data_IF_357073079454
#
_entry.id   IF_357073079454
#
_cell.length_a   1.000
_cell.length_b   1.000
_cell.length_c   1.000
_cell.angle_alpha   90.00
_cell.angle_beta   90.00
_cell.angle_gamma   90.00
#
_symmetry.space_group_name_H-M   'P 1'
#
loop_
_entity.id
_entity.type
_entity.pdbx_description
1 polymer ?
#
# COMPACT_ATOMS: atom_id res chain seq x y z
N UNK A 1 -5.55 14.45 -36.57
CA UNK A 1 -6.53 13.16 -36.43
C UNK A 1 -6.13 11.54 -36.58
N UNK A 2 -5.51 10.98 -35.87
CA UNK A 2 -5.45 9.89 -36.26
C UNK A 2 -5.56 8.74 -34.80
N UNK A 3 -6.42 8.01 -34.93
CA UNK A 3 -7.03 7.01 -34.11
C UNK A 3 -6.33 5.89 -33.87
N UNK A 4 -5.00 5.63 -32.51
CA UNK A 4 -4.19 4.56 -32.44
C UNK A 4 -5.13 3.35 -31.63
N UNK A 5 -4.78 2.21 -32.44
CA UNK A 5 -5.58 1.57 -32.14
C UNK A 5 -5.39 0.90 -30.91
N UNK A 6 -6.75 0.48 -29.69
CA UNK A 6 -6.71 0.29 -28.71
C UNK A 6 -7.34 -1.55 -28.65
N UNK A 7 -6.19 -2.20 -28.73
CA UNK A 7 -6.14 -3.66 -28.90
C UNK A 7 -4.86 -4.20 -28.21
N UNK A 8 -4.09 -3.72 -27.30
CA UNK A 8 -2.94 -4.07 -26.50
C UNK A 8 -3.58 -4.39 -25.76
N UNK A 9 -3.14 -5.56 -24.61
CA UNK A 9 -3.35 -6.01 -23.02
C UNK A 9 -2.31 -5.14 -22.24
N UNK A 10 -2.88 -3.92 -21.85
CA UNK A 10 -1.75 -2.94 -20.89
C UNK A 10 -1.71 -3.74 -19.96
N UNK A 11 -0.49 -4.50 -20.22
CA UNK A 11 0.71 -5.30 -18.77
C UNK A 11 1.48 -3.95 -18.11
N UNK A 12 1.34 -3.07 -18.89
CA UNK A 12 1.77 -1.98 -18.35
C UNK A 12 1.96 -0.43 -17.49
N UNK A 13 0.38 -0.61 -17.27
CA UNK A 13 -0.04 0.12 -16.61
C UNK A 13 -0.15 -0.54 -14.84
N UNK A 14 0.09 -1.67 -14.82
CA UNK A 14 -0.26 -2.59 -12.93
C UNK A 14 -1.34 -2.86 -13.08
N UNK A 15 -2.43 -2.54 -14.18
CA UNK A 15 -3.81 -2.93 -13.96
C UNK A 15 -4.43 -1.55 -13.32
N UNK A 16 -3.86 -0.54 -13.12
CA UNK A 16 -4.48 0.97 -13.22
C UNK A 16 -5.39 1.28 -14.31
N UNK A 17 -6.85 1.72 -13.83
CA UNK A 17 -7.49 2.65 -14.71
C UNK A 17 -6.98 3.26 -15.75
N UNK A 18 -7.71 3.14 -17.01
CA UNK A 18 -7.33 3.90 -18.50
C UNK A 18 -7.81 5.30 -17.89
N UNK A 19 -8.39 5.80 -17.10
CA UNK A 19 -9.03 7.13 -16.34
C UNK A 19 -7.44 7.89 -15.84
N UNK A 20 -6.68 6.71 -15.09
CA UNK A 20 -5.72 7.72 -14.28
C UNK A 20 -4.11 8.61 -15.48
N UNK A 21 -3.97 9.56 -15.41
CA UNK A 21 -3.66 10.74 -16.03
C UNK A 21 -2.04 10.53 -16.42
N UNK A 22 -1.91 10.27 -17.20
CA UNK A 22 -0.47 9.99 -18.06
C UNK A 22 0.36 11.41 -18.02
N UNK A 23 1.52 11.79 -17.86
CA UNK A 23 2.47 12.72 -18.25
C UNK A 23 3.53 12.77 -19.17
N UNK A 24 4.30 13.47 -19.73
CA UNK A 24 5.84 13.06 -20.25
C UNK A 24 6.41 13.62 -19.16
N UNK A 25 7.85 12.90 -18.43
CA UNK A 25 8.81 13.76 -17.26
C UNK A 25 9.49 14.78 -18.21
N UNK A 26 9.48 16.26 -17.89
CA UNK A 26 10.82 16.72 -18.19
C UNK A 26 11.89 17.13 -17.49
N UNK A 27 11.34 17.53 -15.98
CA UNK A 27 12.42 17.63 -14.75
C UNK A 27 11.65 17.72 -13.71
N UNK A 28 12.49 17.74 -12.75
CA UNK A 28 11.92 18.41 -11.14
C UNK A 28 11.06 19.02 -10.72
N UNK A 29 11.15 19.47 -11.37
CA UNK A 29 10.55 21.37 -10.95
C UNK A 29 9.16 21.02 -11.57
N UNK A 30 8.95 20.53 -12.92
CA UNK A 30 7.75 20.30 -13.47
C UNK A 30 6.84 19.20 -12.91
N UNK A 31 7.91 17.89 -12.35
CA UNK A 31 7.48 16.87 -11.50
C UNK A 31 6.93 17.39 -10.53
N UNK A 32 7.31 18.41 -9.79
CA UNK A 32 6.65 19.14 -8.61
C UNK A 32 5.16 19.69 -8.43
N UNK A 33 5.37 19.98 -9.57
CA UNK A 33 4.21 21.09 -9.80
C UNK A 33 3.12 20.33 -10.40
N UNK A 34 3.06 19.10 -11.00
CA UNK A 34 2.09 18.14 -11.46
C UNK A 34 1.58 17.59 -10.00
N UNK A 35 2.51 17.28 -9.53
CA UNK A 35 2.48 16.31 -7.95
C UNK A 35 1.54 17.09 -7.48
N UNK A 36 1.96 18.58 -6.98
CA UNK A 36 0.70 19.30 -6.52
C UNK A 36 -0.73 19.82 -6.43
N UNK A 37 -0.49 19.67 -7.95
CA UNK A 37 -1.89 19.79 -8.67
C UNK A 37 -2.52 18.48 -8.43
N UNK A 38 -2.20 17.50 -8.75
CA UNK A 38 -2.72 16.13 -8.77
C UNK A 38 -3.27 15.62 -7.19
N UNK A 39 -2.36 16.03 -6.05
CA UNK A 39 -2.33 16.18 -5.12
C UNK A 39 -3.80 16.83 -4.53
N UNK A 40 -4.23 18.19 -5.07
CA UNK A 40 -5.23 19.03 -4.75
C UNK A 40 -6.62 18.39 -5.34
N UNK A 41 -6.19 18.11 -6.37
CA UNK A 41 -7.57 17.38 -7.48
C UNK A 41 -7.90 16.12 -6.28
N UNK A 42 -7.17 15.63 -5.88
CA UNK A 42 -7.26 14.06 -5.20
C UNK A 42 -8.03 14.50 -3.86
N UNK A 43 -7.19 15.33 -2.95
CA UNK A 43 -7.68 16.00 -1.81
C UNK A 43 -9.00 16.47 -2.03
N UNK A 44 -9.17 17.29 -3.10
CA UNK A 44 -10.82 17.63 -3.62
C UNK A 44 -11.98 16.78 -3.68
N UNK A 45 -11.49 15.48 -4.43
CA UNK A 45 -12.06 14.30 -4.73
C UNK A 45 -12.53 13.56 -3.64
N UNK A 46 -11.90 13.52 -2.44
CA UNK A 46 -12.17 13.15 -1.07
C UNK A 46 -13.18 13.91 -0.36
N UNK A 47 -12.65 14.98 -0.18
CA UNK A 47 -13.75 15.71 0.21
C UNK A 47 -15.09 15.55 -0.33
N UNK A 48 -15.78 15.82 -1.49
CA UNK A 48 -16.70 16.03 -2.26
C UNK A 48 -17.17 14.18 -2.13
N UNK A 49 -16.42 12.99 -1.80
CA UNK A 49 -16.58 11.81 -1.95
C UNK A 49 -17.31 11.92 -0.38
N UNK A 50 -16.87 12.42 0.62
CA UNK A 50 -17.76 12.33 2.05
C UNK A 50 -18.74 13.48 2.37
N UNK A 51 -18.74 14.35 1.58
CA UNK A 51 -20.59 15.12 1.51
C UNK A 51 -21.67 14.15 1.05
N UNK A 52 -21.39 13.50 -0.56
CA UNK A 52 -22.69 12.76 -0.81
C UNK A 52 -22.80 11.60 0.18
N UNK A 53 -21.72 11.07 0.79
CA UNK A 53 -22.32 9.92 1.75
C UNK A 53 -23.28 10.32 2.86
N UNK A 54 -23.05 11.62 3.20
CA UNK A 54 -24.15 12.48 4.33
C UNK A 54 -25.20 12.76 3.82
N UNK A 55 -25.41 12.36 2.43
CA UNK A 55 -26.95 13.06 1.73
C UNK A 55 -27.82 12.11 1.71
N UNK A 56 -27.56 10.67 1.44
CA UNK A 56 -27.85 9.44 0.86
C UNK A 56 -28.32 8.32 1.54
N UNK A 57 -28.47 9.34 2.98
CA UNK A 57 -29.54 8.08 3.85
C UNK A 57 -30.93 7.79 3.59
N UNK A 58 -31.35 8.48 2.35
CA UNK A 58 -32.27 8.32 1.63
C UNK A 58 -32.94 7.95 0.60
N UNK A 59 -31.86 7.19 -0.27
CA UNK A 59 -32.58 6.59 -1.80
C UNK A 59 -31.98 4.87 -2.22
N UNK A 60 -32.35 4.25 -2.61
CA UNK A 60 -31.59 2.90 -3.23
C UNK A 60 -31.48 3.19 -4.52
N UNK A 61 -30.32 4.31 -4.71
CA UNK A 61 -30.13 4.64 -6.60
C UNK A 61 -28.62 3.53 -6.64
N UNK A 62 -28.93 2.91 -7.79
CA UNK A 62 -27.70 1.97 -8.14
C UNK A 62 -26.05 2.61 -8.53
N UNK A 63 -25.16 2.08 -7.84
CA UNK A 63 -23.98 2.16 -8.46
C UNK A 63 -23.51 2.91 -9.68
N UNK A 64 -23.63 4.28 -9.91
CA UNK A 64 -23.03 4.68 -11.07
C UNK A 64 -21.44 5.10 -10.69
N UNK A 65 -20.18 4.54 -10.58
CA UNK A 65 -19.18 4.89 -10.26
C UNK A 65 -18.72 6.59 -11.34
N UNK A 66 -18.78 7.66 -10.18
CA UNK A 66 -18.26 8.73 -11.14
C UNK A 66 -17.21 8.52 -12.40
N UNK A 67 -17.48 9.00 -13.48
CA UNK A 67 -16.86 9.02 -14.76
C UNK A 67 -15.89 9.61 -15.08
N UNK A 68 -15.01 9.87 -13.71
CA UNK A 68 -13.52 10.12 -13.60
C UNK A 68 -13.66 10.14 -12.23
N UNK A 69 -12.63 8.89 -12.03
CA UNK A 69 -11.80 8.17 -11.11
C UNK A 69 -10.82 8.63 -10.85
N UNK A 70 -10.86 9.72 -9.40
CA UNK A 70 -9.60 10.36 -9.34
C UNK A 70 -9.19 9.56 -8.20
N UNK A 71 -7.86 9.06 -8.64
CA UNK A 71 -7.08 8.02 -7.53
C UNK A 71 -5.89 8.75 -7.33
N UNK A 72 -5.19 8.29 -6.17
CA UNK A 72 -4.03 8.10 -5.87
C UNK A 72 -2.91 8.16 -6.94
N UNK A 73 -3.17 7.49 -8.00
CA UNK A 73 -2.11 7.22 -9.13
C UNK A 73 -2.04 8.94 -10.08
N UNK A 74 -0.90 8.58 -10.46
CA UNK A 74 -0.64 9.25 -11.56
C UNK A 74 0.96 8.60 -12.31
N UNK A 75 0.82 8.75 -13.63
CA UNK A 75 1.85 7.81 -14.42
C UNK A 75 2.64 8.88 -15.62
N UNK A 76 3.87 8.82 -15.39
CA UNK A 76 4.88 9.53 -16.23
C UNK A 76 5.16 8.49 -17.35
N UNK A 77 5.96 8.78 -18.43
CA UNK A 77 6.78 8.52 -19.40
C UNK A 77 8.07 9.09 -19.26
N UNK A 78 9.15 8.23 -18.68
CA UNK A 78 10.65 8.79 -18.06
C UNK A 78 11.61 7.69 -18.88
N UNK A 79 12.78 8.23 -19.59
CA UNK A 79 13.71 6.90 -19.82
C UNK A 79 14.35 6.92 -18.70
N UNK A 80 15.30 5.58 -19.25
CA UNK A 80 15.76 4.88 -18.08
C UNK A 80 16.93 6.09 -17.34
N UNK A 81 17.88 6.70 -18.03
CA UNK A 81 18.86 7.71 -17.46
C UNK A 81 18.51 8.84 -16.90
N UNK A 82 16.86 9.19 -17.44
CA UNK A 82 16.49 10.55 -16.75
C UNK A 82 16.53 9.67 -15.05
N UNK A 83 15.54 8.57 -15.04
CA UNK A 83 14.55 8.33 -13.84
C UNK A 83 15.79 7.66 -12.93
N UNK A 84 17.23 7.00 -13.39
CA UNK A 84 18.39 7.08 -12.75
C UNK A 84 18.92 8.06 -11.81
N UNK A 85 19.19 9.42 -12.82
CA UNK A 85 19.45 10.26 -12.59
C UNK A 85 18.81 11.04 -11.57
N UNK A 86 17.41 11.19 -11.51
CA UNK A 86 16.38 11.89 -10.85
C UNK A 86 15.93 11.27 -9.41
N UNK A 87 15.64 9.88 -9.51
CA UNK A 87 14.87 9.30 -8.45
C UNK A 87 16.06 8.27 -7.61
N UNK A 88 16.83 7.37 -8.81
CA UNK A 88 17.48 6.64 -7.98
C UNK A 88 19.09 6.92 -7.16
N UNK A 89 19.57 8.14 -7.59
CA UNK A 89 21.13 8.83 -7.61
C UNK A 89 21.02 9.06 -5.65
N UNK A 90 22.47 8.39 -5.45
CA UNK A 90 22.55 8.80 -3.99
C UNK A 90 22.54 10.19 -3.53
N UNK A 91 22.38 11.60 -4.15
CA UNK A 91 22.25 12.79 -3.82
C UNK A 91 20.63 13.09 -4.19
N UNK A 92 20.04 12.08 -4.29
CA UNK A 92 18.33 12.32 -4.52
C UNK A 92 17.60 11.86 -3.35
N UNK A 93 17.00 13.04 -2.64
CA UNK A 93 16.43 13.44 -1.61
C UNK A 93 14.80 12.42 -1.93
N UNK A 94 14.79 11.21 -1.12
CA UNK A 94 13.46 10.81 -1.57
C UNK A 94 12.55 11.71 -1.02
N UNK A 95 11.41 11.51 -1.90
CA UNK A 95 9.96 12.19 -2.20
C UNK A 95 8.84 11.38 -0.92
N UNK A 96 9.31 11.76 0.50
CA UNK A 96 8.39 10.67 1.34
C UNK A 96 6.58 10.91 1.11
N UNK A 97 6.52 11.91 0.78
CA UNK A 97 4.75 11.98 -0.05
C UNK A 97 4.62 11.12 -1.23
N UNK A 98 5.64 10.45 -1.73
CA UNK A 98 4.66 9.24 -3.00
C UNK A 98 5.79 8.02 -2.77
N UNK A 99 4.95 7.31 -3.28
CA UNK A 99 5.66 5.76 -4.04
C UNK A 99 6.36 5.90 -5.10
N UNK A 100 6.96 5.16 -5.72
CA UNK A 100 6.94 4.74 -6.95
C UNK A 100 7.21 3.64 -7.68
N UNK A 101 6.58 3.25 -8.81
CA UNK A 101 6.97 1.97 -9.48
C UNK A 101 7.55 2.11 -10.77
N UNK A 102 8.81 1.68 -11.21
CA UNK A 102 9.33 2.05 -12.08
C UNK A 102 9.36 1.08 -13.24
N UNK A 103 9.08 0.74 -14.26
CA UNK A 103 9.08 -0.09 -15.66
C UNK A 103 10.41 0.30 -16.38
N UNK A 104 11.60 -0.07 -16.32
CA UNK A 104 12.23 0.15 -17.68
C UNK A 104 12.06 -0.35 -19.23
N UNK A 105 11.57 -0.98 -19.16
CA UNK A 105 11.49 -1.62 -20.35
C UNK A 105 10.04 -0.96 -21.38
N UNK A 106 9.28 -0.24 -20.45
CA UNK A 106 8.36 0.19 -20.91
C UNK A 106 8.35 1.74 -20.86
N UNK A 107 8.99 2.13 -19.87
CA UNK A 107 9.35 3.62 -19.67
C UNK A 107 8.08 4.27 -19.07
N UNK A 108 7.99 3.41 -17.98
CA UNK A 108 6.73 3.87 -17.54
C UNK A 108 7.17 3.90 -15.62
N UNK A 109 6.84 5.37 -15.12
CA UNK A 109 6.71 5.70 -13.80
C UNK A 109 5.56 5.35 -13.60
N UNK A 110 4.93 4.61 -12.42
CA UNK A 110 3.84 5.37 -11.85
C UNK A 110 4.48 5.76 -10.15
N UNK A 111 3.29 6.76 -10.33
CA UNK A 111 3.75 7.47 -8.87
C UNK A 111 2.18 7.27 -7.77
N UNK A 112 2.34 6.57 -6.69
CA UNK A 112 1.48 6.92 -5.60
C UNK A 112 1.82 8.37 -4.57
N UNK A 113 0.02 9.08 -5.12
CA UNK A 113 0.54 9.82 -3.64
C UNK A 113 0.08 9.72 -2.49
N UNK A 114 1.00 9.82 -1.51
CA UNK A 114 0.07 9.09 -0.09
C UNK A 114 -0.06 10.35 0.29
N UNK A 115 -1.26 9.74 0.82
CA UNK A 115 -1.98 10.78 1.83
C UNK A 115 -2.00 10.65 3.09
N UNK A 116 -2.61 11.71 4.12
CA UNK A 116 -2.65 11.77 5.57
C UNK A 116 -3.08 10.62 6.69
N UNK A 117 -4.31 9.35 5.99
CA UNK A 117 -5.49 8.99 6.10
C UNK A 117 -4.09 7.55 6.24
N UNK A 118 -3.47 7.87 4.51
CA UNK A 118 -2.67 6.70 4.45
C UNK A 118 -1.33 6.55 5.34
N UNK A 119 -0.91 7.59 5.66
CA UNK A 119 0.31 7.68 6.62
C UNK A 119 0.28 7.02 7.75
N UNK A 120 -0.87 7.85 8.38
CA UNK A 120 -1.86 7.39 9.89
C UNK A 120 -2.26 6.25 9.76
N UNK A 121 -2.45 5.37 9.06
CA UNK A 121 -3.10 4.19 8.97
C UNK A 121 -1.25 3.32 9.04
N UNK A 122 -0.88 3.01 8.23
CA UNK A 122 0.69 3.15 8.00
C UNK A 122 1.82 2.93 9.07
N UNK A 123 1.57 3.75 9.89
CA UNK A 123 2.72 4.73 11.25
C UNK A 123 1.75 3.37 12.39
N UNK A 124 0.53 3.32 12.56
CA UNK A 124 -0.12 2.58 13.30
C UNK A 124 0.06 1.24 13.22
N UNK A 125 -0.16 0.68 12.05
CA UNK A 125 0.60 -0.40 11.82
C UNK A 125 2.18 -1.09 12.69
N UNK A 126 3.18 -0.15 11.88
CA UNK A 126 4.36 -0.18 12.68
C UNK A 126 4.40 -0.35 14.15
N UNK A 127 3.74 0.88 14.87
CA UNK A 127 3.73 0.88 16.02
C UNK A 127 3.36 -0.06 16.86
N UNK A 128 2.33 -1.20 16.32
CA UNK A 128 1.83 -1.94 16.85
C UNK A 128 2.61 -3.75 16.56
N UNK A 129 3.30 -3.51 15.58
CA UNK A 129 4.43 -4.17 15.12
C UNK A 129 5.46 -4.16 16.25
N UNK A 130 6.20 -3.06 16.35
CA UNK A 130 7.17 -2.56 17.29
C UNK A 130 7.12 -2.71 18.58
N UNK A 131 5.91 -2.66 19.38
CA UNK A 131 5.12 -3.10 20.26
C UNK A 131 4.86 -4.95 20.82
N UNK A 132 4.70 -5.69 19.93
CA UNK A 132 4.91 -7.01 20.12
C UNK A 132 6.19 -7.54 19.82
N UNK A 133 7.17 -6.65 19.09
CA UNK A 133 8.80 -7.34 19.20
C UNK A 133 8.88 -7.01 20.20
N UNK A 134 8.78 -5.27 21.04
CA UNK A 134 9.35 -5.36 22.22
C UNK A 134 9.16 -6.21 23.47
N UNK A 135 7.82 -6.62 23.24
CA UNK A 135 7.43 -7.31 24.45
C UNK A 135 8.25 -8.94 24.49
N UNK A 136 8.59 -9.36 22.95
CA UNK A 136 10.10 -10.33 22.91
C UNK A 136 10.91 -10.31 23.10
N UNK A 137 11.28 -8.63 23.12
CA UNK A 137 12.64 -8.23 23.59
C UNK A 137 13.71 -8.37 21.73
N UNK A 138 12.94 -7.91 20.55
CA UNK A 138 13.59 -8.10 19.58
C UNK A 138 13.19 -6.53 18.58
N UNK A 139 12.74 -5.55 19.45
CA UNK A 139 12.86 -4.26 18.76
C UNK A 139 14.12 -3.96 18.17
N UNK A 140 14.90 -4.43 18.61
CA UNK A 140 16.78 -4.03 17.64
C UNK A 140 16.84 -5.17 16.44
N UNK A 141 15.91 -6.26 16.38
CA UNK A 141 16.29 -7.50 15.37
C UNK A 141 15.69 -7.47 13.80
N UNK A 142 14.48 -6.35 13.92
CA UNK A 142 14.49 -6.14 12.56
C UNK A 142 15.33 -4.63 11.91
N UNK A 143 14.83 -4.60 10.31
CA UNK A 143 15.25 -3.44 9.57
C UNK A 143 13.66 -3.39 9.14
N UNK A 144 13.78 -2.10 9.19
CA UNK A 144 12.25 -1.29 8.31
C UNK A 144 12.94 -1.16 6.60
N UNK A 145 12.13 -0.94 6.09
CA UNK A 145 12.15 -0.46 4.41
C UNK A 145 10.99 0.15 4.18
N UNK A 146 11.02 1.31 4.42
CA UNK A 146 10.28 2.16 3.45
C UNK A 146 10.50 3.17 2.86
N UNK A 147 10.09 2.94 2.19
CA UNK A 147 10.20 3.86 0.31
C UNK A 147 11.76 3.26 0.02
N UNK A 148 12.26 1.85 0.08
CA UNK A 148 13.15 1.37 -0.17
C UNK A 148 12.83 0.98 -1.91
N UNK A 149 13.11 1.21 -2.78
CA UNK A 149 13.70 0.36 -4.22
C UNK A 149 13.65 -1.09 -4.04
N UNK A 150 12.96 -1.53 -4.32
CA UNK A 150 13.70 -2.97 -4.49
C UNK A 150 12.95 -3.73 -6.06
N UNK A 151 14.16 -3.87 -5.98
CA UNK A 151 14.51 -4.81 -7.60
C UNK A 151 13.04 -5.89 -7.47
N UNK A 152 12.26 -5.76 -8.63
CA UNK A 152 11.21 -6.72 -8.64
C UNK A 152 11.26 -7.28 -10.17
N UNK A 153 12.13 -8.20 -10.43
CA UNK A 153 12.54 -8.68 -11.67
C UNK A 153 12.70 -7.61 -12.90
N UNK A 154 13.93 -6.43 -12.74
CA UNK A 154 14.33 -5.56 -13.50
C UNK A 154 13.50 -3.73 -13.72
N UNK A 155 12.23 -4.63 -12.84
CA UNK A 155 11.32 -3.39 -12.17
C UNK A 155 11.57 -2.68 -10.76
N UNK A 156 11.23 -1.03 -10.46
CA UNK A 156 11.63 -0.64 -9.13
C UNK A 156 10.91 -0.35 -8.53
N UNK A 157 10.24 -0.92 -7.59
CA UNK A 157 9.13 -0.62 -6.65
C UNK A 157 9.40 -0.67 -5.57
N UNK A 158 8.60 0.55 -4.68
CA UNK A 158 8.75 1.20 -3.35
C UNK A 158 7.25 0.44 -2.89
N UNK A 159 7.79 -0.13 -1.64
CA UNK A 159 6.23 -0.66 -0.65
C UNK A 159 5.75 0.41 0.13
N UNK A 160 4.76 0.45 0.92
CA UNK A 160 4.33 1.53 1.64
C UNK A 160 5.18 1.26 3.03
N UNK A 161 5.70 0.24 3.88
CA UNK A 161 6.24 0.01 4.48
C UNK A 161 6.60 -1.53 4.46
N UNK A 162 8.17 -1.50 4.81
CA UNK A 162 8.68 -3.35 5.17
C UNK A 162 9.09 -3.67 6.47
N UNK A 163 9.16 -4.72 6.71
CA UNK A 163 9.92 -5.31 7.75
C UNK A 163 11.04 -6.30 7.08
N UNK A 164 12.03 -6.77 7.59
CA UNK A 164 12.66 -8.17 7.66
C UNK A 164 13.79 -8.09 8.24
N UNK A 165 14.57 -9.31 8.94
CA UNK A 165 15.40 -9.39 10.03
C UNK A 165 16.42 -8.72 9.83
N UNK A 166 17.24 -8.15 10.54
CA UNK A 166 18.41 -6.88 10.63
C UNK A 166 19.30 -8.16 10.27
N UNK A 167 19.86 -9.45 10.60
CA UNK A 167 20.84 -10.05 10.65
C UNK A 167 19.91 -11.76 9.85
N UNK A 168 19.68 -11.73 8.31
CA UNK A 168 19.22 -12.51 7.66
C UNK A 168 19.85 -13.66 8.13
N UNK A 169 19.26 -14.95 8.13
CA UNK A 169 20.37 -16.16 7.66
C UNK A 169 21.51 -15.93 6.76
N UNK A 170 22.47 -17.19 7.13
CA UNK A 170 23.51 -16.84 6.21
C UNK A 170 22.71 -17.35 4.64
N UNK A 171 23.23 -17.01 3.56
CA UNK A 171 22.38 -17.15 2.41
C UNK A 171 21.28 -16.57 1.53
N UNK A 172 20.59 -16.35 3.01
CA UNK A 172 19.41 -15.35 2.86
C UNK A 172 19.66 -13.67 2.07
N UNK A 173 19.45 -13.02 1.61
CA UNK A 173 19.12 -11.66 0.45
C UNK A 173 18.60 -10.76 1.67
N UNK A 174 19.56 -9.45 1.87
CA UNK A 174 18.30 -8.30 2.99
C UNK A 174 17.25 -7.54 1.66
N UNK A 175 16.25 -8.13 2.33
CA UNK A 175 14.91 -7.45 1.88
C UNK A 175 13.68 -7.87 2.86
N UNK A 176 12.85 -6.98 2.49
CA UNK A 176 11.25 -7.47 3.54
C UNK A 176 11.31 -8.74 3.26
N UNK A 177 10.91 -9.37 4.03
CA UNK A 177 10.11 -10.35 4.40
C UNK A 177 8.32 -10.33 4.48
N UNK A 178 8.47 -9.08 5.28
CA UNK A 178 6.90 -8.83 5.61
C UNK A 178 6.87 -7.19 4.66
N UNK A 179 5.31 -6.85 3.92
CA UNK A 179 5.74 -5.45 3.33
C UNK A 179 4.10 -5.48 3.82
N UNK A 180 3.64 -4.16 3.81
CA UNK A 180 2.35 -3.49 4.23
C UNK A 180 2.16 -2.41 2.61
N UNK A 181 1.22 -2.65 1.87
CA UNK A 181 0.41 -1.77 1.29
C UNK A 181 -0.48 -1.14 1.66
N UNK A 182 -1.09 -0.06 1.81
CA UNK A 182 -2.38 0.89 1.94
C UNK A 182 -3.47 1.37 0.93
N UNK A 183 -4.38 0.94 0.68
CA UNK A 183 -5.47 1.48 -0.65
C UNK A 183 -5.88 2.31 0.44
N UNK A 184 -6.08 3.49 -0.42
CA UNK A 184 -7.48 4.88 0.23
C UNK A 184 -8.24 4.43 -1.24
N UNK A 185 -7.99 5.13 -2.18
CA UNK A 185 -8.53 5.64 -3.43
C UNK A 185 -8.25 4.45 -4.61
N UNK A 186 -7.11 3.32 -4.28
CA UNK A 186 -7.10 2.48 -5.52
C UNK A 186 -7.94 1.37 -5.49
N UNK A 187 -7.97 1.00 -6.52
CA UNK A 187 -8.88 -0.05 -6.64
C UNK A 187 -8.64 -1.52 -5.98
N UNK A 188 -9.60 -2.47 -5.59
CA UNK A 188 -9.39 -3.68 -5.15
C UNK A 188 -8.41 -4.70 -5.93
N UNK A 189 -8.48 -4.44 -7.55
CA UNK A 189 -7.92 -5.41 -7.98
C UNK A 189 -6.03 -4.94 -8.54
N UNK A 190 -6.10 -2.86 -8.42
CA UNK A 190 -4.53 -2.65 -8.18
C UNK A 190 -3.37 -3.69 -7.05
N UNK A 191 -4.54 -3.63 -5.61
CA UNK A 191 -4.22 -3.84 -4.81
C UNK A 191 -3.58 -5.00 -4.57
N UNK A 192 -4.75 -6.11 -5.56
CA UNK A 192 -4.52 -7.72 -5.25
C UNK A 192 -3.36 -7.63 -6.38
N UNK A 193 -3.41 -7.11 -7.51
CA UNK A 193 -1.68 -7.14 -8.45
C UNK A 193 -0.22 -6.79 -7.70
N UNK A 194 -0.61 -5.88 -6.50
CA UNK A 194 0.92 -5.42 -5.92
C UNK A 194 0.74 -6.63 -4.82
N UNK A 195 -0.15 -7.41 -4.10
CA UNK A 195 -0.28 -8.58 -3.61
C UNK A 195 0.92 -9.63 -3.98
N UNK A 196 0.20 -10.06 -5.63
CA UNK A 196 0.78 -10.92 -6.50
C UNK A 196 2.35 -10.77 -6.94
N UNK A 197 2.52 -9.37 -7.02
CA UNK A 197 4.01 -8.88 -7.31
C UNK A 197 4.76 -9.40 -5.73
N UNK A 198 4.48 -8.46 -4.48
CA UNK A 198 5.71 -8.66 -3.80
C UNK A 198 5.72 -10.00 -3.23
N UNK A 199 4.78 -10.80 -3.08
CA UNK A 199 4.92 -12.51 -2.80
C UNK A 199 5.72 -13.78 -3.71
N UNK A 200 5.32 -13.23 -5.35
CA UNK A 200 5.86 -14.07 -6.18
C UNK A 200 7.43 -14.46 -5.88
N UNK A 201 7.70 -15.27 -5.44
CA UNK A 201 9.36 -15.84 -5.49
C UNK A 201 10.35 -15.24 -6.48
N UNK A 202 10.20 -15.54 -7.48
CA UNK A 202 10.40 -14.73 -8.54
C UNK A 202 10.70 -12.87 -8.49
N UNK A 203 10.37 -12.29 -7.85
CA UNK A 203 9.92 -10.90 -7.94
C UNK A 203 10.26 -10.54 -6.39
N UNK A 204 9.04 -10.09 -6.15
CA UNK A 204 8.87 -9.18 -4.75
C UNK A 204 9.79 -10.37 -3.67
N UNK A 205 9.32 -11.58 -3.58
CA UNK A 205 9.94 -12.61 -2.87
C UNK A 205 9.62 -12.19 -1.62
N UNK A 206 8.63 -11.43 -0.88
CA UNK A 206 8.09 -11.04 -0.17
C UNK A 206 7.20 -12.58 0.78
N UNK A 207 7.58 -12.77 2.35
CA UNK A 207 6.64 -14.29 2.64
C UNK A 207 5.21 -13.86 3.03
N UNK A 208 5.03 -12.22 3.63
CA UNK A 208 3.32 -11.71 4.08
C UNK A 208 3.68 -10.98 3.11
N UNK A 209 2.66 -10.32 3.05
CA UNK A 209 2.04 -8.91 2.17
C UNK A 209 0.59 -8.75 3.66
N UNK A 210 0.84 -7.69 4.14
CA UNK A 210 -0.27 -6.74 4.84
C UNK A 210 -0.89 -5.94 3.71
N UNK A 211 -2.50 -6.16 3.39
CA UNK A 211 -2.86 -5.11 2.53
C UNK A 211 -4.17 -4.48 3.68
N UNK A 212 -4.22 -3.12 3.48
CA UNK A 212 -4.95 -2.20 4.05
C UNK A 212 -5.89 -1.55 2.83
N UNK A 213 -7.20 -1.92 3.57
CA UNK A 213 -8.02 -1.11 1.78
C UNK A 213 -9.17 -0.33 3.35
N UNK A 214 -9.23 1.10 2.74
CA UNK A 214 -9.96 1.96 3.51
C UNK A 214 -10.94 2.14 2.71
N UNK A 215 -12.32 2.38 2.88
CA UNK A 215 -13.54 2.97 2.51
C UNK A 215 -13.48 4.48 2.24
N UNK A 216 -13.38 5.14 1.17
CA UNK A 216 -13.71 6.39 1.29
C UNK A 216 -15.25 7.50 1.91
N UNK A 217 -15.99 6.36 1.68
CA UNK A 217 -17.33 6.28 2.25
C UNK A 217 -18.15 6.54 3.77
N UNK A 218 -17.21 5.33 4.09
CA UNK A 218 -18.01 4.82 5.47
C UNK A 218 -16.76 4.66 6.08
N UNK A 219 -16.84 4.68 7.40
CA UNK A 219 -15.71 3.86 8.43
C UNK A 219 -15.52 2.42 8.98
N UNK A 220 -15.07 2.22 7.61
CA UNK A 220 -14.60 0.98 7.35
C UNK A 220 -13.34 0.62 6.86
N UNK A 221 -12.73 -0.04 7.23
CA UNK A 221 -10.86 -0.74 6.83
C UNK A 221 -11.28 -2.13 7.32
N UNK A 222 -11.08 -2.63 5.85
CA UNK A 222 -10.15 -4.13 5.54
C UNK A 222 -8.78 -4.53 5.46
N UNK A 223 -8.30 -5.08 6.55
CA UNK A 223 -6.99 -5.59 6.89
C UNK A 223 -6.95 -7.25 6.70
N UNK A 224 -5.53 -7.75 5.45
CA UNK A 224 -5.75 -8.91 5.15
C UNK A 224 -4.30 -9.49 4.84
N UNK A 225 -4.32 -10.34 5.66
CA UNK A 225 -2.57 -11.18 5.40
C UNK A 225 -2.61 -12.15 4.40
N UNK A 226 -1.64 -11.80 3.48
CA UNK A 226 -1.86 -12.52 2.09
C UNK A 226 -0.44 -13.46 1.98
N UNK A 227 -0.25 -14.73 1.90
CA UNK A 227 1.40 -15.17 1.77
C UNK A 227 1.18 -16.27 0.26
N UNK A 228 2.61 -17.07 -0.20
CA UNK A 228 2.51 -17.23 -1.41
C UNK A 228 2.26 -18.71 -1.11
N UNK A 229 0.97 -19.27 -1.92
CA UNK A 229 0.88 -20.68 -1.89
C UNK A 229 1.88 -21.62 -2.90
N UNK A 230 2.94 -22.19 -2.49
CA UNK A 230 3.60 -22.87 -3.32
C UNK A 230 3.38 -23.94 -3.97
N UNK A 231 2.37 -24.51 -3.54
CA UNK A 231 1.84 -25.69 -4.61
C UNK A 231 0.93 -25.49 -5.18
N UNK A 232 0.55 -24.31 -5.27
CA UNK A 232 -0.35 -23.43 -6.50
C UNK A 232 0.04 -22.65 -7.50
N UNK A 233 1.35 -21.98 -6.42
CA UNK A 233 1.70 -21.19 -7.51
C UNK A 233 1.44 -19.47 -7.56
N UNK A 234 0.16 -19.03 -6.08
CA UNK A 234 -0.09 -18.01 -6.19
C UNK A 234 -0.13 -17.79 -5.08
N UNK A 235 -0.60 -15.58 -5.01
CA UNK A 235 -1.33 -15.33 -3.84
C UNK A 235 -2.43 -16.27 -3.02
N UNK A 236 -2.06 -16.56 -1.72
CA UNK A 236 -3.38 -16.70 -1.29
C UNK A 236 -3.92 -16.10 0.50
N UNK A 237 -5.23 -15.08 0.57
CA UNK A 237 -5.10 -15.03 1.78
C UNK A 237 -5.14 -15.88 2.72
N UNK A 238 -4.74 -15.84 3.76
CA UNK A 238 -4.44 -16.57 5.11
C UNK A 238 -5.33 -15.61 6.22
N UNK A 239 -5.68 -14.04 6.03
CA UNK A 239 -6.78 -13.88 7.09
C UNK A 239 -7.56 -12.75 6.19
N UNK A 240 -8.46 -12.32 6.57
CA UNK A 240 -9.28 -11.55 6.29
C UNK A 240 -9.71 -10.50 7.56
N UNK A 241 -9.87 -9.45 7.77
CA UNK A 241 -9.98 -8.73 9.27
C UNK A 241 -11.13 -8.06 8.55
N UNK A 242 -12.19 -7.25 9.21
CA UNK A 242 -13.06 -6.25 8.89
C UNK A 242 -13.09 -5.38 10.33
N UNK A 243 -12.69 -3.96 10.13
CA UNK A 243 -13.02 -3.10 11.23
C UNK A 243 -14.12 -2.11 10.64
N UNK A 244 -15.05 -1.93 11.02
CA UNK A 244 -16.32 -1.23 11.15
C UNK A 244 -17.00 0.02 12.21
N UNK A 245 -16.76 1.02 12.00
CA UNK A 245 -17.79 2.04 13.10
C UNK A 245 -19.43 1.99 12.13
N UNK A 246 -20.38 2.18 13.01
CA UNK A 246 -21.51 2.15 12.71
C UNK A 246 -22.42 3.42 13.14
N UNK A 247 -23.23 3.69 12.65
CA UNK A 247 -24.24 5.23 12.72
C UNK A 247 -24.08 5.32 14.41
N UNK A 248 -24.21 4.72 15.38
CA UNK A 248 -24.08 5.05 17.12
C UNK A 248 -22.55 4.62 17.15
N UNK A 249 -21.64 5.27 16.77
CA UNK A 249 -20.20 5.36 16.88
C UNK A 249 -19.85 3.95 17.90
N UNK A 250 -20.70 3.05 17.19
CA UNK A 250 -20.06 1.29 18.00
C UNK A 250 -18.96 0.73 16.90
N UNK A 251 -17.75 0.47 17.23
CA UNK A 251 -16.95 -0.04 16.74
C UNK A 251 -16.98 -1.78 16.47
N UNK A 252 -16.88 -2.68 15.48
CA UNK A 252 -17.51 -3.42 15.16
C UNK A 252 -15.98 -4.11 14.28
N UNK A 253 -15.34 -5.12 15.00
CA UNK A 253 -14.50 -5.81 14.69
C UNK A 253 -14.53 -7.37 14.26
N UNK A 254 -14.29 -7.85 13.42
CA UNK A 254 -14.64 -9.28 12.63
C UNK A 254 -13.00 -10.23 12.52
N UNK A 255 -12.56 -11.30 12.48
CA UNK A 255 -11.70 -11.99 11.94
C UNK A 255 -10.40 -11.69 12.80
N UNK A 256 -9.81 -11.08 13.43
CA UNK A 256 -8.75 -10.72 14.49
C UNK A 256 -8.71 -11.86 15.60
N UNK A 257 -7.21 -11.65 16.11
CA UNK A 257 -6.32 -10.67 15.81
C UNK A 257 -5.28 -10.59 14.33
N UNK A 258 -4.96 -10.28 13.79
CA UNK A 258 -3.50 -10.26 12.99
C UNK A 258 -2.55 -10.80 13.38
N UNK A 259 -1.90 -12.13 12.53
CA UNK A 259 -0.83 -13.20 12.94
C UNK A 259 0.45 -13.03 11.85
N UNK A 260 1.22 -12.34 12.67
CA UNK A 260 2.39 -12.31 11.12
C UNK A 260 3.07 -13.63 11.71
N UNK A 261 3.25 -14.40 11.23
CA UNK A 261 4.40 -15.68 11.71
C UNK A 261 5.79 -15.43 11.85
N UNK A 262 6.30 -15.95 13.06
CA UNK A 262 7.33 -15.82 13.50
C UNK A 262 8.34 -15.94 12.40
N UNK A 263 8.76 -17.65 11.87
CA UNK A 263 9.22 -18.03 10.94
C UNK A 263 9.43 -16.56 9.68
N UNK A 264 8.42 -16.47 8.97
CA UNK A 264 8.07 -15.65 7.62
C UNK A 264 8.42 -14.41 8.22
N UNK A 265 8.20 -13.91 9.11
CA UNK A 265 9.33 -12.44 9.51
C UNK A 265 10.58 -12.33 9.77
N UNK A 266 11.26 -13.63 10.36
CA UNK A 266 12.50 -14.04 10.83
C UNK A 266 13.68 -14.57 10.32
N UNK A 267 12.85 -15.58 9.23
CA UNK A 267 13.27 -16.48 8.42
C UNK A 267 14.33 -17.05 9.03
N UNK A 268 13.62 -18.01 10.86
CA UNK A 268 14.36 -18.49 11.27
C UNK A 268 13.56 -19.09 12.45
N UNK A 269 13.33 -20.43 13.15
CA UNK A 269 12.78 -20.69 14.08
C UNK A 269 12.54 -20.17 15.42
N UNK A 270 11.55 -20.02 15.96
CA UNK A 270 11.64 -18.96 17.24
C UNK A 270 12.21 -20.06 18.78
N UNK A 271 12.81 -18.96 19.47
CA UNK A 271 13.13 -19.27 20.64
C UNK A 271 12.66 -19.37 21.61
N UNK A 272 11.53 -20.51 21.81
CA UNK A 272 10.91 -20.79 22.85
C UNK A 272 10.94 -20.49 24.23
N UNK A 273 10.21 -20.37 25.56
CA UNK A 273 8.76 -19.39 25.23
C UNK A 273 8.97 -18.32 24.30
N UNK A 274 10.00 -17.79 24.62
CA UNK A 274 10.45 -15.74 24.49
C UNK A 274 9.28 -15.61 23.36
N UNK A 275 10.05 -16.35 22.22
CA UNK A 275 9.33 -16.03 20.95
C UNK A 275 8.69 -16.71 20.30
N UNK A 276 7.40 -15.63 19.67
CA UNK A 276 6.30 -16.11 19.19
C UNK A 276 5.70 -15.33 17.92
N UNK A 277 4.99 -16.24 17.43
CA UNK A 277 4.05 -15.41 16.25
C UNK A 277 3.85 -13.66 17.01
N UNK A 278 4.12 -12.58 15.94
CA UNK A 278 3.99 -11.26 16.08
C UNK A 278 2.21 -11.12 15.79
N UNK A 279 1.83 -10.89 17.63
CA UNK A 279 0.07 -10.60 17.18
C UNK A 279 -0.22 -9.08 17.53
N UNK A 280 -0.90 -8.77 15.92
CA UNK A 280 -1.59 -7.22 16.65
C UNK A 280 -3.10 -7.96 17.21
N UNK A 281 -3.19 -7.35 18.01
CA UNK A 281 -4.48 -7.71 18.91
C UNK A 281 -5.37 -6.38 18.34
N UNK A 282 -7.18 -7.36 19.09
CA UNK A 282 -8.46 -6.57 18.64
C UNK A 282 -8.01 -4.86 18.76
N UNK A 283 -7.27 -4.70 20.04
CA UNK A 283 -7.22 -3.28 20.66
C UNK A 283 -6.27 -2.77 19.71
N UNK A 284 -5.01 -2.72 18.95
CA UNK A 284 -4.90 -2.63 18.01
C UNK A 284 -4.90 -2.22 16.62
N UNK A 285 -5.82 -3.02 16.57
CA UNK A 285 -6.87 -3.10 14.98
C UNK A 285 -7.45 -2.11 15.04
N UNK A 286 -8.36 -1.86 16.12
CA UNK A 286 -9.52 -0.49 16.53
C UNK A 286 -8.70 0.56 16.06
N UNK A 287 -7.38 0.54 16.97
CA UNK A 287 -6.82 1.57 16.86
C UNK A 287 -6.42 2.27 15.40
N UNK A 288 -5.80 1.21 14.50
CA UNK A 288 -5.40 1.71 13.53
C UNK A 288 -6.91 1.54 12.66
N UNK A 289 -8.09 1.35 12.56
CA UNK A 289 -9.18 1.68 11.82
C UNK A 289 -9.46 3.30 12.27
N UNK A 290 -9.33 3.64 13.79
CA UNK A 290 -9.74 4.97 14.14
C UNK A 290 -9.07 5.99 13.83
N UNK A 291 -7.86 5.36 13.44
CA UNK A 291 -6.92 6.85 13.20
C UNK A 291 -6.67 6.41 11.70
N UNK A 292 -7.42 5.58 10.97
CA UNK A 292 -7.68 5.65 9.17
C UNK A 292 -9.05 6.85 9.27
N UNK A 293 -10.15 6.54 10.04
CA UNK A 293 -11.27 7.46 10.31
C UNK A 293 -10.87 8.74 10.91
N UNK A 294 -10.28 9.32 11.93
CA UNK A 294 -10.11 10.16 12.27
C UNK A 294 -9.60 11.01 11.23
N UNK A 295 -8.21 10.59 10.62
CA UNK A 295 -7.90 11.18 9.70
C UNK A 295 -8.93 11.64 8.16
N UNK A 296 -9.49 10.83 7.87
CA UNK A 296 -11.13 10.83 6.95
C UNK A 296 -11.79 11.57 7.29
N UNK A 297 -12.53 12.04 8.90
CA UNK A 297 -14.07 12.31 9.16
C UNK A 297 -13.35 13.68 10.04
N UNK A 298 -12.41 13.90 10.55
CA UNK A 298 -11.79 14.65 11.24
C UNK A 298 -12.54 16.14 10.89
N UNK A 299 -12.55 16.67 10.04
CA UNK A 299 -12.99 17.79 8.87
C UNK A 299 -14.90 17.52 9.06
N UNK A 300 -15.42 16.94 9.62
CA UNK A 300 -16.97 16.59 9.09
C UNK A 300 -17.69 16.70 10.68
N UNK A 301 -17.65 17.00 11.21
CA UNK A 301 -17.52 17.28 13.08
C UNK A 301 -17.70 18.96 13.48
#
# INVERSE_FOLDING_TARGET
MSHINKNGQDHDSEGLPLSVRRYDYKDKDQFAQILTIERERLLDSMRSSREISDIDTGSGRSEQEPTTEITEYIIFSIDPTTFNQDFLSFDTIPILSIRTSYNPDTKTLIVKMVTGEHTGVAFEVHKAIDRALLQMGLDGAINQYSAVDIDVNGRNKQADMGWGPRRPPRGCPKRPSVVLEVAVSETKKKLLQDVDLWLDPLRGNANVVIAIKLSRRRAIITIDSWIWDTANGKSTNSQHIEVSENENDEVKLSGGPLLIPFRLLFLRDPETPRETDVIIDNEWLQSIAERGWEMQFSNSR
#
